data_IF_950104617807
#
_entry.id   IF_950104617807
#
_cell.length_a   1.000
_cell.length_b   1.000
_cell.length_c   1.000
_cell.angle_alpha   90.00
_cell.angle_beta   90.00
_cell.angle_gamma   90.00
#
_symmetry.space_group_name_H-M   'P 1'
#
loop_
_entity.id
_entity.type
_entity.pdbx_description
1 polymer ?
#
# COMPACT_ATOMS: atom_id res chain seq x y z
N UNK A 1 1.61 -11.47 10.17
CA UNK A 1 1.05 -12.30 11.15
C UNK A 1 1.33 -11.46 12.61
N UNK A 2 2.70 -11.45 12.71
CA UNK A 2 3.55 -10.87 13.83
C UNK A 2 3.68 -9.74 13.82
N UNK A 3 2.69 -8.69 15.25
CA UNK A 3 2.85 -7.23 15.00
C UNK A 3 4.64 -6.89 14.97
N UNK A 4 5.68 -7.23 15.00
CA UNK A 4 6.42 -6.91 14.98
C UNK A 4 7.10 -6.44 13.67
N UNK A 5 7.46 -5.33 12.94
CA UNK A 5 7.71 -4.34 12.09
C UNK A 5 8.91 -5.11 11.00
N UNK A 6 9.66 -5.19 11.84
CA UNK A 6 10.95 -6.02 11.24
C UNK A 6 11.12 -7.41 10.70
N UNK A 7 9.94 -8.32 11.14
CA UNK A 7 9.74 -9.24 10.21
C UNK A 7 8.74 -8.89 9.41
N UNK A 8 7.45 -7.82 9.11
CA UNK A 8 7.13 -7.26 7.99
C UNK A 8 7.97 -6.73 7.33
N UNK A 9 8.83 -6.05 7.61
CA UNK A 9 9.95 -5.35 6.62
C UNK A 9 10.61 -7.05 5.65
N UNK A 10 10.97 -7.65 6.69
CA UNK A 10 11.40 -8.53 6.09
C UNK A 10 11.07 -9.76 5.01
N UNK A 11 9.91 -9.75 5.34
CA UNK A 11 8.68 -10.33 4.51
C UNK A 11 8.66 -9.90 3.22
N UNK A 12 8.09 -8.42 3.20
CA UNK A 12 7.91 -7.80 2.12
C UNK A 12 8.97 -7.30 1.03
N UNK A 13 9.86 -7.41 1.77
CA UNK A 13 11.41 -7.55 0.87
C UNK A 13 11.17 -8.10 -0.81
N UNK A 14 10.96 -9.37 -0.31
CA UNK A 14 10.58 -10.51 -1.16
C UNK A 14 9.59 -10.83 -2.17
N UNK A 15 8.32 -9.88 -1.80
CA UNK A 15 6.92 -9.47 -2.50
C UNK A 15 7.00 -9.32 -3.75
N UNK A 16 8.24 -8.39 -4.15
CA UNK A 16 8.05 -8.08 -5.66
C UNK A 16 8.73 -9.47 -6.55
N UNK A 17 10.01 -10.29 -6.08
CA UNK A 17 10.61 -11.60 -6.43
C UNK A 17 9.25 -12.40 -6.92
N UNK A 18 8.72 -12.64 -5.34
CA UNK A 18 7.12 -13.55 -5.32
C UNK A 18 5.85 -13.20 -6.48
N UNK A 19 5.83 -11.89 -6.58
CA UNK A 19 4.99 -11.99 -7.91
C UNK A 19 5.33 -11.57 -8.93
N UNK A 20 6.76 -11.71 -9.63
CA UNK A 20 7.69 -12.02 -10.66
C UNK A 20 7.55 -13.31 -11.03
N UNK A 21 7.81 -14.50 -9.93
CA UNK A 21 7.61 -15.99 -9.79
C UNK A 21 6.52 -16.42 -10.16
N UNK A 22 5.33 -15.66 -9.39
CA UNK A 22 4.15 -16.21 -9.65
C UNK A 22 3.53 -16.11 -10.98
N UNK A 23 3.67 -14.79 -11.29
CA UNK A 23 3.12 -14.63 -12.92
C UNK A 23 4.41 -15.42 -14.11
N UNK A 24 5.28 -15.66 -13.58
CA UNK A 24 6.14 -16.16 -14.35
C UNK A 24 5.72 -17.67 -13.99
N UNK A 25 5.18 -18.79 -13.37
CA UNK A 25 4.51 -19.89 -13.09
C UNK A 25 2.94 -19.75 -13.90
N UNK A 26 2.58 -18.80 -13.78
CA UNK A 26 0.87 -18.34 -14.59
C UNK A 26 1.00 -18.10 -15.72
N UNK A 27 2.05 -17.69 -16.58
CA UNK A 27 2.33 -17.55 -18.09
C UNK A 27 2.71 -18.72 -18.50
N UNK A 28 3.33 -19.85 -18.06
CA UNK A 28 3.92 -21.08 -18.20
C UNK A 28 2.44 -22.21 -18.10
N UNK A 29 1.93 -21.74 -17.50
CA UNK A 29 0.75 -23.17 -17.23
C UNK A 29 1.20 -23.49 -15.81
N UNK A 30 1.97 -23.49 -15.68
CA UNK A 30 3.05 -24.49 -14.13
C UNK A 30 2.11 -24.48 -12.72
N UNK A 31 0.68 -24.00 -13.04
CA UNK A 31 -0.42 -23.14 -11.87
C UNK A 31 0.38 -24.13 -10.39
N UNK A 32 0.24 -25.36 -10.68
CA UNK A 32 0.08 -26.25 -9.28
C UNK A 32 1.52 -26.21 -8.53
N UNK A 33 2.52 -25.44 -9.45
CA UNK A 33 4.01 -25.31 -8.61
C UNK A 33 4.31 -23.93 -7.95
N UNK A 34 3.15 -22.74 -7.77
CA UNK A 34 3.17 -21.85 -7.71
C UNK A 34 1.89 -21.40 -6.77
N UNK A 35 0.92 -22.33 -6.25
CA UNK A 35 0.33 -22.15 -5.11
C UNK A 35 0.43 -22.19 -3.84
N UNK A 36 1.65 -22.07 -3.16
CA UNK A 36 2.42 -21.57 -1.62
C UNK A 36 2.29 -20.12 -2.13
N UNK A 37 3.01 -19.81 -3.13
CA UNK A 37 3.65 -18.15 -3.77
C UNK A 37 2.10 -17.53 -3.79
N UNK A 38 1.34 -18.21 -4.42
CA UNK A 38 -0.15 -17.55 -4.67
C UNK A 38 -1.13 -17.17 -3.25
N UNK A 39 -1.08 -18.45 -2.25
CA UNK A 39 -1.68 -18.36 -0.97
C UNK A 39 -0.36 -16.81 0.07
N UNK A 40 0.37 -17.29 0.24
CA UNK A 40 1.33 -16.34 0.64
C UNK A 40 0.76 -14.92 0.33
N UNK A 41 0.69 -14.76 -1.16
CA UNK A 41 0.47 -12.86 -1.77
C UNK A 41 -0.65 -13.04 -1.00
N UNK A 42 -1.86 -13.81 -1.09
CA UNK A 42 -2.87 -13.61 -0.93
C UNK A 42 -3.15 -13.47 0.28
N UNK A 43 -2.41 -13.66 1.09
CA UNK A 43 -2.23 -13.64 3.10
C UNK A 43 -1.77 -12.39 3.16
N UNK A 44 -0.48 -12.28 2.32
CA UNK A 44 -0.31 -10.53 2.35
C UNK A 44 -0.86 -9.64 2.23
N UNK A 45 -1.93 -9.89 1.01
CA UNK A 45 -2.83 -8.93 0.34
C UNK A 45 -3.78 -8.42 1.54
N UNK A 46 -4.75 -9.72 2.53
CA UNK A 46 -5.41 -9.55 3.52
C UNK A 46 -5.03 -9.30 4.36
N UNK A 47 -4.13 -9.01 5.05
CA UNK A 47 -3.26 -8.46 6.01
C UNK A 47 -3.03 -6.88 6.20
N UNK A 48 -3.02 -6.37 4.55
CA UNK A 48 -2.47 -5.04 4.11
C UNK A 48 -4.00 -4.24 4.16
N UNK A 49 -4.76 -4.99 3.41
CA UNK A 49 -5.91 -4.38 3.25
C UNK A 49 -7.39 -4.02 4.57
N UNK A 50 -6.86 -5.13 5.24
CA UNK A 50 -8.07 -4.48 6.62
C UNK A 50 -7.26 -3.87 7.98
N UNK A 51 -7.72 -3.12 8.32
CA UNK A 51 -7.53 -2.62 10.30
C UNK A 51 -7.46 -3.86 10.68
N UNK A 52 -6.92 -3.20 12.30
CA UNK A 52 -6.98 -3.94 13.45
C UNK A 52 -8.73 -3.88 14.37
N UNK A 53 -9.01 -3.05 13.62
CA UNK A 53 -10.81 -3.39 14.42
C UNK A 53 -11.82 -4.09 12.49
N UNK A 54 -10.74 -4.60 11.64
CA UNK A 54 -11.54 -5.29 10.92
C UNK A 54 -12.16 -4.32 9.78
N UNK A 55 -11.89 -3.37 9.72
CA UNK A 55 -12.61 -2.48 8.69
C UNK A 55 -11.75 -2.14 7.56
N UNK A 56 -12.33 -1.90 6.57
CA UNK A 56 -10.89 -1.96 5.41
C UNK A 56 -9.72 -0.52 5.19
N UNK A 57 -9.01 -0.65 4.85
CA UNK A 57 -7.69 0.17 4.98
C UNK A 57 -8.28 1.48 3.79
N UNK A 58 -8.66 2.37 3.85
CA UNK A 58 -9.36 3.60 2.98
C UNK A 58 -8.21 4.43 3.20
N UNK A 59 -7.00 5.14 2.27
CA UNK A 59 -6.15 5.93 2.08
C UNK A 59 -6.87 6.86 1.49
N UNK A 60 -7.01 8.25 2.09
CA UNK A 60 -7.50 9.59 1.57
C UNK A 60 -6.62 10.27 1.57
N UNK A 61 -6.03 11.11 0.82
CA UNK A 61 -5.11 12.46 0.83
C UNK A 61 -5.96 13.99 -0.11
N UNK A 62 -5.71 14.85 0.98
CA UNK A 62 -6.27 16.51 0.82
C UNK A 62 -5.04 16.87 -0.02
N UNK A 63 -6.08 17.21 -1.38
CA UNK A 63 -5.29 18.23 -2.28
C UNK A 63 -5.16 19.72 -1.80
N UNK A 64 -3.76 19.87 -1.85
CA UNK A 64 -3.38 21.46 -1.35
C UNK A 64 -4.00 22.18 -2.43
N UNK A 65 -4.45 23.74 -1.34
CA UNK A 65 -4.59 24.74 -2.50
C UNK A 65 -4.00 26.06 -2.18
N UNK A 66 -3.62 26.71 -2.75
CA UNK A 66 -3.17 28.25 -2.94
C UNK A 66 -3.87 28.88 -2.25
N UNK A 67 -5.19 29.27 -2.43
CA UNK A 67 -6.42 29.74 -1.25
C UNK A 67 -6.38 29.09 0.29
N UNK A 68 -5.46 28.03 0.47
CA UNK A 68 -5.22 27.23 1.84
C UNK A 68 -3.92 27.70 2.47
N UNK A 69 -3.68 28.22 3.81
CA UNK A 69 -2.25 28.60 3.49
C UNK A 69 -1.53 27.18 3.87
N UNK A 70 -0.30 26.90 4.06
CA UNK A 70 0.33 25.40 4.09
C UNK A 70 1.45 25.86 4.58
N UNK A 71 2.06 25.36 5.12
CA UNK A 71 3.40 25.38 5.89
C UNK A 71 4.51 25.86 5.08
N UNK A 72 4.75 25.98 3.59
CA UNK A 72 5.52 26.98 2.48
C UNK A 72 4.65 28.27 1.78
N UNK A 73 3.63 28.07 2.60
CA UNK A 73 3.42 29.93 2.03
C UNK A 73 1.84 30.27 2.93
N UNK A 74 1.95 31.35 3.15
CA UNK A 74 0.58 32.11 3.57
C UNK A 74 -0.24 32.46 2.55
N UNK A 75 -1.65 32.20 2.77
CA UNK A 75 -2.47 32.68 1.67
C UNK A 75 -2.99 34.08 1.68
N UNK A 76 -1.81 34.98 0.95
CA UNK A 76 -2.21 36.39 0.38
C UNK A 76 -3.48 36.47 -0.64
N UNK A 77 -4.97 36.88 0.26
CA UNK A 77 -5.97 37.40 -0.28
C UNK A 77 -5.37 38.41 -0.81
N UNK A 78 -4.39 39.16 -1.84
CA UNK A 78 -4.31 40.32 -2.01
C UNK A 78 -5.50 40.82 -2.89
N UNK A 79 -6.19 40.95 -2.23
CA UNK A 79 -7.72 41.96 -3.08
C UNK A 79 -8.62 42.51 -2.20
N UNK A 80 -8.56 42.06 -0.86
CA UNK A 80 -9.55 42.68 0.16
C UNK A 80 -9.30 43.29 1.30
N UNK A 81 -8.25 44.73 1.58
CA UNK A 81 -8.34 45.67 1.71
C UNK A 81 -7.85 46.99 1.59
N UNK A 82 -8.73 48.08 1.94
CA UNK A 82 -9.02 49.27 1.59
C UNK A 82 -8.19 50.19 0.57
#
# INVERSE_FOLDING_TARGET
>A
RSKEEKLKLFSLQFVSTLVWLYLRCVSNCEKKVCSGVETFLLGVYNLEIVKTDGTPVVESYCIPTINKASIYHESRLHGVTE
#
